data_IF_067433650465
#
_entry.id   IF_067433650465
#
_cell.length_a   1.000
_cell.length_b   1.000
_cell.length_c   1.000
_cell.angle_alpha   90.00
_cell.angle_beta   90.00
_cell.angle_gamma   90.00
#
_symmetry.space_group_name_H-M   'P 1'
#
loop_
_entity.id
_entity.type
_entity.pdbx_description
1 polymer ?
#
# COMPACT_ATOMS: atom_id res chain seq x y z
N UNK A 1 -12.88 11.45 -4.00
CA UNK A 1 -11.80 12.25 -2.78
C UNK A 1 -10.24 11.38 -2.91
N UNK A 2 -10.81 10.22 -2.75
CA UNK A 2 -9.94 9.18 -2.49
C UNK A 2 -8.70 9.09 -3.11
N UNK A 3 -8.63 9.32 -4.81
CA UNK A 3 -8.46 9.13 -5.71
C UNK A 3 -6.63 10.63 -5.75
N UNK A 4 -7.90 11.85 -5.14
CA UNK A 4 -7.08 12.75 -4.83
C UNK A 4 -6.13 12.88 -3.70
N UNK A 5 -6.48 12.67 -2.71
CA UNK A 5 -5.67 12.16 -1.15
C UNK A 5 -4.10 11.44 -1.86
N UNK A 6 -4.71 10.37 -2.11
CA UNK A 6 -3.35 9.15 -2.64
C UNK A 6 -2.50 10.22 -3.46
N UNK A 7 -3.45 10.84 -4.85
CA UNK A 7 -2.64 11.44 -5.64
C UNK A 7 -1.26 12.66 -5.28
N UNK A 8 -2.06 13.72 -4.26
CA UNK A 8 -1.10 14.46 -3.32
C UNK A 8 -0.17 13.62 -2.35
N UNK A 9 -0.56 12.78 -1.79
CA UNK A 9 0.81 11.73 -1.08
C UNK A 9 1.55 10.92 -1.98
N UNK A 10 1.07 10.81 -2.80
CA UNK A 10 2.40 9.59 -3.76
C UNK A 10 3.02 10.69 -4.85
N UNK A 11 2.63 11.98 -4.94
CA UNK A 11 3.27 13.42 -5.67
C UNK A 11 4.43 13.42 -4.80
N UNK A 12 3.74 13.93 -3.46
CA UNK A 12 5.30 14.66 -2.58
C UNK A 12 6.47 13.23 -2.35
N UNK A 13 6.07 12.25 -2.27
CA UNK A 13 6.91 10.94 -1.99
C UNK A 13 7.83 10.83 -3.52
N UNK A 14 7.17 11.22 -4.70
CA UNK A 14 7.91 11.40 -5.65
C UNK A 14 8.71 12.31 -5.84
N UNK A 15 8.46 13.42 -5.48
CA UNK A 15 9.22 14.93 -5.46
C UNK A 15 10.14 14.34 -4.25
N UNK A 16 9.94 13.91 -2.92
CA UNK A 16 11.45 14.17 -2.26
C UNK A 16 11.83 12.35 -2.06
N UNK A 17 11.41 12.08 -2.98
CA UNK A 17 12.07 10.13 -3.16
C UNK A 17 12.13 9.37 -1.91
N UNK A 18 11.01 9.47 -1.09
CA UNK A 18 11.12 9.15 -0.08
C UNK A 18 10.91 7.57 -0.18
N UNK A 19 11.47 6.65 0.81
CA UNK A 19 11.78 5.31 0.30
C UNK A 19 9.78 4.69 0.84
N UNK A 20 9.44 5.34 0.47
CA UNK A 20 7.85 4.69 0.74
C UNK A 20 6.92 4.87 -0.61
N UNK A 21 5.56 4.52 -0.79
CA UNK A 21 4.52 5.30 -1.84
C UNK A 21 4.02 5.98 -1.12
N UNK A 22 3.56 6.31 -0.08
CA UNK A 22 2.60 7.30 0.06
C UNK A 22 1.37 7.38 -0.23
N UNK A 23 1.02 6.49 -0.84
CA UNK A 23 -0.27 6.38 -2.26
C UNK A 23 -1.51 5.78 -1.67
N UNK A 24 -1.35 5.23 -0.93
CA UNK A 24 -3.17 3.90 0.28
C UNK A 24 -3.10 4.15 1.36
N UNK A 25 -2.90 4.91 2.19
CA UNK A 25 -3.76 5.68 3.47
C UNK A 25 -4.74 6.29 3.26
N UNK A 26 -5.31 6.88 1.95
CA UNK A 26 -6.82 7.44 1.59
C UNK A 26 -7.45 6.35 0.96
N UNK A 27 -7.26 5.04 0.61
CA UNK A 27 -7.54 3.97 0.17
C UNK A 27 -8.32 2.97 1.36
N UNK A 28 -7.32 2.97 2.18
CA UNK A 28 -7.32 2.47 3.67
C UNK A 28 -9.06 2.86 4.19
N UNK A 29 -8.45 4.17 4.29
CA UNK A 29 -9.68 5.32 4.96
C UNK A 29 -10.74 5.07 3.88
N UNK A 30 -10.59 5.26 3.03
CA UNK A 30 -11.90 4.64 1.89
C UNK A 30 -13.01 4.12 2.11
N UNK A 31 -12.28 2.64 2.45
CA UNK A 31 -12.19 1.51 2.80
C UNK A 31 -13.22 1.44 4.08
N UNK A 32 -12.44 1.76 5.39
CA UNK A 32 -12.99 2.21 6.41
C UNK A 32 -14.27 3.32 6.85
N UNK A 33 -14.38 3.99 6.14
CA UNK A 33 -15.52 4.57 6.02
C UNK A 33 -16.78 3.91 5.26
N UNK A 34 -16.37 3.87 3.86
CA UNK A 34 -17.61 3.54 2.96
C UNK A 34 -17.23 2.23 2.21
N UNK A 35 -16.47 0.95 2.84
CA UNK A 35 -16.50 -0.20 2.63
C UNK A 35 -15.33 -1.24 1.16
N UNK A 36 -15.41 -1.70 1.15
CA UNK A 36 -14.36 -2.06 0.22
C UNK A 36 -14.77 -1.68 -1.52
N UNK A 37 -15.76 -2.06 -1.57
CA UNK A 37 -15.80 -1.28 -3.52
C UNK A 37 -15.55 0.29 -3.55
N UNK A 38 -15.64 1.27 -2.45
CA UNK A 38 -15.47 2.41 -2.53
C UNK A 38 -14.06 2.81 -2.47
N UNK A 39 -13.37 2.21 -1.21
CA UNK A 39 -12.07 1.93 -1.45
C UNK A 39 -11.36 1.43 -2.97
N UNK A 40 -11.53 0.38 -3.30
CA UNK A 40 -10.64 -0.35 -4.14
C UNK A 40 -10.76 0.72 -5.44
N UNK A 41 -12.56 1.60 -5.56
CA UNK A 41 -12.50 2.08 -7.15
C UNK A 41 -11.69 3.41 -7.17
N UNK A 42 -11.83 3.91 -5.64
CA UNK A 42 -10.87 5.25 -5.37
C UNK A 42 -9.26 4.62 -5.59
N UNK A 43 -8.90 3.92 -5.36
CA UNK A 43 -7.52 3.93 -4.90
C UNK A 43 -7.23 3.11 -6.33
N UNK A 44 -8.02 2.48 -7.16
CA UNK A 44 -7.61 2.24 -8.49
C UNK A 44 -7.54 2.92 -9.56
N UNK A 45 -8.33 4.28 -9.52
CA UNK A 45 -8.47 5.31 -10.27
C UNK A 45 -7.20 6.32 -9.95
N UNK A 46 -6.74 5.92 -8.47
CA UNK A 46 -5.46 6.85 -8.52
C UNK A 46 -4.55 6.27 -9.47
N UNK A 47 -4.37 5.20 -9.35
CA UNK A 47 -2.82 4.77 -10.21
C UNK A 47 -3.41 4.55 -11.58
N UNK A 48 -4.61 4.92 -12.13
CA UNK A 48 -4.68 5.42 -13.62
C UNK A 48 -4.20 6.84 -13.58
N UNK A 49 -4.91 7.72 -13.06
CA UNK A 49 -4.42 8.86 -12.95
C UNK A 49 -2.80 8.96 -12.96
N UNK A 50 -1.98 8.58 -11.98
CA UNK A 50 -0.66 8.54 -11.99
C UNK A 50 0.00 7.64 -13.21
N UNK A 51 -0.41 6.82 -13.71
CA UNK A 51 0.32 6.13 -15.08
C UNK A 51 0.09 7.16 -16.07
N UNK A 52 -1.17 8.26 -16.03
CA UNK A 52 -1.64 8.88 -17.58
C UNK A 52 -0.08 10.48 -17.18
N UNK A 53 0.21 11.18 -15.81
CA UNK A 53 0.34 11.60 -15.30
C UNK A 53 1.79 12.17 -14.55
N UNK A 54 2.28 10.82 -14.84
CA UNK A 54 3.77 10.69 -13.08
C UNK A 54 4.41 9.65 -14.15
N UNK A 55 4.21 8.11 -13.69
CA UNK A 55 5.15 7.22 -14.05
C UNK A 55 4.89 6.68 -15.15
N UNK A 56 4.27 7.02 -16.17
CA UNK A 56 4.12 6.22 -17.43
C UNK A 56 3.21 5.20 -17.79
N UNK A 57 2.68 4.81 -18.69
CA UNK A 57 1.59 4.19 -19.28
C UNK A 57 1.45 2.62 -18.34
N UNK A 58 2.01 2.04 -18.39
CA UNK A 58 2.54 0.50 -17.95
C UNK A 58 2.09 0.19 -16.13
N UNK A 59 2.10 1.50 -15.52
CA UNK A 59 2.12 1.77 -14.04
C UNK A 59 0.56 1.71 -14.03
N UNK A 60 -0.15 1.68 -14.94
CA UNK A 60 -1.74 1.61 -14.39
C UNK A 60 -1.90 0.32 -13.69
N UNK A 61 -1.35 -0.75 -13.83
CA UNK A 61 -1.42 -2.12 -13.39
C UNK A 61 -1.18 -1.72 -11.56
N UNK A 62 -0.57 -1.13 -10.99
CA UNK A 62 -0.14 -0.88 -9.33
C UNK A 62 -1.90 -0.42 -9.21
N UNK A 63 -2.77 -0.22 -10.00
CA UNK A 63 -4.21 -0.02 -9.60
C UNK A 63 -4.60 -1.52 -8.83
N UNK A 64 -4.19 -2.44 -9.57
CA UNK A 64 -4.79 -3.91 -8.75
C UNK A 64 -3.80 -3.97 -7.00
N UNK A 65 -2.86 -3.56 -6.95
CA UNK A 65 -1.94 -3.44 -5.70
C UNK A 65 -3.06 -2.65 -4.75
N UNK A 66 -3.75 -1.52 -5.19
CA UNK A 66 -4.85 -0.71 -4.13
C UNK A 66 -6.06 -1.50 -4.18
N UNK A 67 -6.48 -2.60 -5.42
CA UNK A 67 -7.28 -3.11 -4.63
C UNK A 67 -7.53 -4.50 -3.46
N UNK A 68 -5.84 -4.97 -3.27
CA UNK A 68 -5.84 -5.77 -2.98
C UNK A 68 -5.72 -4.85 -1.64
N UNK A 69 -5.33 -3.58 -1.38
CA UNK A 69 -5.05 -3.08 0.07
C UNK A 69 -6.37 -2.61 0.32
N UNK A 70 -7.60 -2.50 -0.18
CA UNK A 70 -8.80 -2.51 -0.12
C UNK A 70 -9.30 -3.88 0.60
N UNK A 71 -9.24 -4.96 -0.24
CA UNK A 71 -9.53 -6.13 0.65
C UNK A 71 -9.01 -6.13 1.73
N UNK A 72 -7.53 -6.30 2.17
CA UNK A 72 -7.14 -6.33 3.24
C UNK A 72 -7.49 -5.64 4.46
N UNK A 73 -7.76 -4.06 4.30
CA UNK A 73 -8.80 -3.03 5.19
C UNK A 73 -10.29 -3.94 5.28
N UNK A 74 -10.71 -4.19 4.35
CA UNK A 74 -12.31 -5.26 4.67
C UNK A 74 -11.78 -6.15 4.88
N UNK A 75 -10.74 -7.07 5.24
CA UNK A 75 -10.78 -8.40 6.10
C UNK A 75 -10.30 -7.55 7.53
N UNK A 76 -9.90 -6.87 7.16
CA UNK A 76 -9.44 -6.52 9.30
C UNK A 76 -10.81 -5.41 9.63
N UNK A 77 -11.67 -5.17 9.11
CA UNK A 77 -12.93 -4.57 9.83
C UNK A 77 -14.09 -5.66 10.41
N UNK A 78 -13.73 -6.82 9.53
CA UNK A 78 -14.67 -8.01 9.59
C UNK A 78 -14.14 -8.60 10.79
N UNK A 79 -13.05 -8.68 10.93
CA UNK A 79 -11.85 -9.70 11.76
C UNK A 79 -11.85 -8.60 13.26
N UNK A 80 -12.49 -7.17 13.18
CA UNK A 80 -11.69 -6.48 14.39
C UNK A 80 -10.19 -5.83 14.65
N UNK A 81 -9.72 -6.18 13.54
CA UNK A 81 -8.26 -5.80 13.50
C UNK A 81 -8.06 -4.35 13.01
N UNK A 82 -9.30 -3.38 13.60
CA UNK A 82 -8.86 -1.66 13.49
C UNK A 82 -9.35 -1.35 14.39
N UNK A 83 -8.73 -1.75 16.00
CA UNK A 83 -9.23 -1.43 17.10
C UNK A 83 -7.52 -0.83 17.78
N UNK A 84 -7.53 0.78 17.38
CA UNK A 84 -6.21 1.69 18.06
C UNK A 84 -6.53 1.63 19.89
N UNK A 85 -7.40 1.06 20.18
CA UNK A 85 -7.21 0.95 22.15
C UNK A 85 -6.81 -0.77 22.41
N UNK A 86 -6.58 -1.31 21.33
CA UNK A 86 -6.07 -2.98 21.69
C UNK A 86 -4.84 -2.92 20.55
N UNK A 87 -4.13 -2.27 20.36
CA UNK A 87 -2.85 -2.56 19.50
C UNK A 87 -2.24 -3.86 19.19
N UNK A 88 -2.41 -4.98 19.88
CA UNK A 88 -2.50 -6.45 19.58
C UNK A 88 -3.17 -7.03 18.66
N UNK A 89 -4.48 -6.36 18.65
CA UNK A 89 -5.35 -6.38 17.34
C UNK A 89 -4.80 -6.33 16.14
N UNK A 90 -3.84 -5.38 16.00
CA UNK A 90 -3.40 -4.90 15.12
C UNK A 90 -2.39 -5.83 14.21
N UNK A 91 -1.51 -6.24 15.34
CA UNK A 91 -0.76 -7.50 14.72
C UNK A 91 -0.78 -8.34 12.98
N UNK A 92 -2.05 -9.22 13.44
CA UNK A 92 -2.59 -9.85 12.22
C UNK A 92 -2.49 -8.55 10.75
N UNK A 93 -3.10 -7.42 10.60
CA UNK A 93 -3.12 -6.35 9.97
C UNK A 93 -2.23 -6.20 9.78
N UNK A 94 -1.01 -6.28 10.71
CA UNK A 94 0.39 -6.17 10.23
C UNK A 94 1.34 -7.00 9.41
N UNK A 95 1.01 -7.86 9.66
CA UNK A 95 1.22 -9.20 8.72
C UNK A 95 0.71 -9.19 7.42
N UNK A 96 -0.20 -9.06 7.67
CA UNK A 96 -0.85 -9.10 6.13
C UNK A 96 -0.71 -7.90 5.05
N UNK A 97 -0.39 -6.72 5.71
CA UNK A 97 0.21 -5.71 4.89
C UNK A 97 1.60 -5.32 4.81
N UNK A 98 2.45 -6.50 5.54
CA UNK A 98 3.78 -6.38 5.36
C UNK A 98 3.92 -7.82 4.78
N UNK A 99 4.96 -8.89 5.31
CA UNK A 99 5.11 -10.00 4.56
C UNK A 99 4.08 -10.44 3.32
N UNK A 100 2.93 -10.25 3.57
CA UNK A 100 1.84 -11.28 2.88
C UNK A 100 1.37 -10.50 1.58
N UNK A 101 1.59 -8.96 1.60
CA UNK A 101 1.10 -7.96 0.89
C UNK A 101 2.30 -7.75 0.11
N UNK A 102 3.66 -8.04 0.62
CA UNK A 102 4.80 -7.73 -0.31
C UNK A 102 4.95 -8.85 -1.28
N UNK A 103 4.88 -10.27 -0.53
CA UNK A 103 4.68 -11.57 -1.93
C UNK A 103 3.54 -10.81 -3.18
N UNK A 104 2.64 -10.29 -3.01
CA UNK A 104 1.99 -9.89 -4.12
C UNK A 104 2.36 -8.41 -4.98
N UNK A 105 2.88 -7.62 -4.62
CA UNK A 105 3.96 -6.52 -5.29
C UNK A 105 4.95 -6.96 -5.47
N UNK A 106 5.82 -7.97 -5.46
CA UNK A 106 6.98 -8.96 -6.04
C UNK A 106 6.59 -9.81 -6.80
N UNK A 107 5.12 -10.28 -6.85
CA UNK A 107 4.89 -11.63 -7.90
C UNK A 107 4.75 -10.15 -9.42
N UNK A 108 3.97 -8.79 -9.05
CA UNK A 108 3.49 -8.05 -9.93
C UNK A 108 4.75 -7.51 -10.76
N UNK A 109 5.98 -7.30 -9.68
CA UNK A 109 7.01 -6.75 -9.87
C UNK A 109 8.22 -7.71 -11.04
N UNK A 110 8.00 -9.32 -11.19
CA UNK A 110 8.40 -9.87 -11.34
C UNK A 110 7.84 -10.51 -12.75
N UNK A 111 6.43 -10.65 -12.64
CA UNK A 111 5.91 -11.01 -13.65
C UNK A 111 5.33 -9.96 -15.12
N UNK A 112 5.15 -9.17 -14.76
CA UNK A 112 4.66 -7.81 -15.42
C UNK A 112 6.18 -6.83 -15.64
N UNK A 113 6.81 -6.23 -14.73
CA UNK A 113 8.05 -6.06 -15.52
C UNK A 113 9.10 -6.08 -14.81
N UNK A 114 9.99 -7.81 -14.92
CA UNK A 114 10.68 -8.62 -15.49
C UNK A 114 11.63 -7.89 -14.42
N UNK A 115 11.38 -7.29 -13.13
CA UNK A 115 11.96 -7.15 -11.39
C UNK A 115 13.20 -6.27 -11.17
N UNK A 116 14.15 -6.44 -10.76
CA UNK A 116 15.17 -5.99 -10.85
C UNK A 116 15.14 -4.45 -9.88
N UNK A 117 16.27 -3.77 -9.34
CA UNK A 117 16.37 -2.66 -8.34
C UNK A 117 15.43 -1.82 -8.42
N UNK A 118 14.20 -1.56 -7.58
CA UNK A 118 13.38 -0.23 -7.38
C UNK A 118 14.07 1.13 -8.10
N UNK A 119 13.34 1.83 -8.60
CA UNK A 119 13.50 3.67 -8.73
C UNK A 119 14.50 3.73 -7.94
N UNK A 120 13.69 3.35 -6.35
CA UNK A 120 14.18 4.38 -5.25
C UNK A 120 15.47 4.39 -4.76
N UNK A 121 16.13 5.11 -4.40
CA UNK A 121 17.60 4.39 -4.27
C UNK A 121 17.95 3.30 -2.65
N UNK A 122 16.69 3.42 -1.63
CA UNK A 122 17.30 2.94 -0.64
C UNK A 122 16.94 1.70 -0.83
N UNK A 123 15.70 1.03 -1.43
CA UNK A 123 15.08 -0.64 -1.36
C UNK A 123 16.28 -1.03 -3.18
N UNK A 124 16.54 -0.01 -3.58
CA UNK A 124 17.92 -0.45 -5.09
C UNK A 124 19.40 -0.86 -4.28
N UNK A 125 19.41 -0.71 -3.27
CA UNK A 125 20.64 -0.63 -2.55
C UNK A 125 20.80 -2.09 -1.59
N UNK A 126 19.31 -2.11 -1.44
CA UNK A 126 19.45 -3.30 -0.63
C UNK A 126 19.08 -4.16 -1.69
N UNK A 127 18.00 -4.36 -2.94
CA UNK A 127 18.37 -5.67 -3.58
C UNK A 127 19.49 -5.46 -4.06
N UNK A 128 20.87 -4.68 -4.22
CA UNK A 128 22.18 -5.21 -5.41
C UNK A 128 22.95 -5.69 -3.85
N UNK A 129 22.87 -5.20 -1.92
CA UNK A 129 23.09 -6.10 -1.71
C UNK A 129 23.03 -7.64 -1.03
N UNK A 130 21.56 -7.72 -1.73
CA UNK A 130 20.88 -9.06 -1.15
C UNK A 130 20.94 -10.01 -2.22
N UNK A 131 21.41 -9.66 -4.04
CA UNK A 131 21.68 -10.25 -4.87
C UNK A 131 23.10 -10.71 -4.48
N UNK A 132 24.05 -9.76 -4.29
CA UNK A 132 25.63 -9.89 -3.91
C UNK A 132 25.77 -10.89 -3.44
N UNK A 133 25.05 -11.14 -1.93
CA UNK A 133 25.31 -12.09 -0.69
C UNK A 133 24.90 -13.40 -1.14
N UNK A 134 23.30 -13.54 -1.82
CA UNK A 134 22.92 -14.64 -1.86
C UNK A 134 22.77 -15.70 -3.48
N UNK A 135 22.85 -14.25 -4.67
CA UNK A 135 22.87 -14.76 -5.68
C UNK A 135 21.29 -14.76 -6.34
N UNK A 136 20.37 -15.07 -5.50
CA UNK A 136 18.67 -15.02 -5.53
C UNK A 136 18.15 -13.93 -5.86
N UNK A 137 18.02 -13.87 -7.26
CA UNK A 137 16.81 -13.00 -8.01
C UNK A 137 16.00 -12.95 -7.07
N UNK A 138 15.04 -13.56 -6.43
CA UNK A 138 13.87 -13.36 -6.00
C UNK A 138 13.77 -13.11 -4.94
N UNK A 139 15.14 -13.55 -3.92
CA UNK A 139 14.57 -13.40 -2.56
C UNK A 139 15.43 -11.69 -2.98
N UNK A 140 16.15 -11.25 -3.69
CA UNK A 140 16.79 -9.96 -3.91
C UNK A 140 15.23 -9.20 -4.35
N UNK A 141 14.42 -9.42 -4.77
CA UNK A 141 13.16 -8.55 -5.07
C UNK A 141 12.01 -8.53 -4.21
N UNK A 142 12.09 -9.62 -3.39
CA UNK A 142 11.44 -9.90 -2.05
C UNK A 142 11.55 -8.46 -1.66
N UNK A 143 13.29 -9.15 -1.13
CA UNK A 143 13.57 -8.04 0.15
C UNK A 143 13.39 -6.54 0.16
N UNK A 144 13.40 -6.20 -1.13
CA UNK A 144 13.89 -4.23 -1.13
C UNK A 144 12.38 -4.11 -1.21
N UNK A 145 11.23 -5.04 -1.90
CA UNK A 145 10.01 -4.88 -1.82
C UNK A 145 9.54 -4.53 -0.08
N UNK A 146 9.84 -5.64 0.45
CA UNK A 146 9.54 -5.88 2.06
C UNK A 146 9.98 -4.54 2.64
N UNK A 147 10.69 -4.12 2.35
CA UNK A 147 11.88 -2.72 3.00
C UNK A 147 11.00 -1.60 2.74
N UNK A 148 10.34 -1.47 1.69
CA UNK A 148 9.60 -0.29 1.64
C UNK A 148 8.07 -0.42 1.57
N UNK A 149 7.33 -1.41 1.47
CA UNK A 149 6.21 -2.31 1.90
C UNK A 149 5.63 -2.02 3.13
N UNK A 150 6.70 -2.29 3.87
CA UNK A 150 6.47 -2.59 5.65
C UNK A 150 6.05 -1.18 6.06
N UNK A 151 6.97 -0.49 5.84
CA UNK A 151 6.93 1.28 6.52
C UNK A 151 5.70 1.94 5.75
N UNK A 152 5.74 1.45 4.75
CA UNK A 152 4.66 2.18 3.83
C UNK A 152 3.10 2.09 4.45
N UNK A 153 2.53 0.49 4.51
CA UNK A 153 1.60 0.05 4.59
C UNK A 153 1.15 0.44 6.27
N UNK A 154 1.99 0.19 7.36
CA UNK A 154 1.96 0.23 8.52
C UNK A 154 1.40 1.64 9.35
N UNK A 155 2.45 2.28 8.56
CA UNK A 155 2.25 4.23 8.28
C UNK A 155 0.97 4.67 8.26
N UNK A 156 0.22 4.25 6.81
CA UNK A 156 -0.94 4.19 5.72
C UNK A 156 -1.78 3.84 6.95
N UNK A 157 -2.18 2.29 7.45
CA UNK A 157 -2.94 1.70 8.10
C UNK A 157 -3.36 2.59 9.20
N UNK A 158 -2.46 2.78 10.28
CA UNK A 158 -2.38 3.81 11.59
C UNK A 158 -2.81 5.02 11.15
N UNK A 159 -2.45 5.47 10.33
CA UNK A 159 -3.31 7.39 9.45
C UNK A 159 -4.49 7.06 9.75
N UNK A 160 -5.13 5.98 8.49
CA UNK A 160 -6.14 5.71 8.38
C UNK A 160 -7.21 5.33 9.71
N UNK A 161 -6.21 4.54 10.41
CA UNK A 161 -7.15 4.58 11.60
C UNK A 161 -7.49 5.55 12.16
N UNK A 162 -6.45 6.55 12.60
CA UNK A 162 -6.01 7.79 13.13
C UNK A 162 -7.19 8.43 13.14
N UNK A 163 -7.27 8.85 11.71
CA UNK A 163 -8.65 9.64 11.14
C UNK A 163 -10.18 9.37 11.15
N UNK A 164 -9.97 7.92 10.91
CA UNK A 164 -11.60 6.77 11.25
C UNK A 164 -11.92 7.16 12.91
N UNK A 165 -10.73 7.45 13.74
CA UNK A 165 -11.48 7.59 15.26
C UNK A 165 -11.88 8.79 15.64
N UNK A 166 -11.54 9.75 14.55
CA UNK A 166 -12.07 11.70 14.58
C UNK A 166 -13.67 11.35 13.86
N UNK A 167 -14.21 10.58 12.86
CA UNK A 167 -14.72 10.69 11.91
C UNK A 167 -16.34 10.16 12.80
N UNK A 168 -16.91 11.18 13.15
CA UNK A 168 -18.51 10.97 13.46
C UNK A 168 -19.15 9.67 12.87
N UNK A 169 -19.73 9.04 14.25
CA UNK A 169 -20.24 7.62 13.43
C UNK A 169 -21.26 7.51 12.66
N UNK A 170 -22.25 8.86 12.45
CA UNK A 170 -22.78 8.78 11.81
C UNK A 170 -22.55 8.79 10.04
N UNK A 171 -21.59 9.61 9.55
CA UNK A 171 -20.84 9.48 9.17
C UNK A 171 -20.33 8.29 8.31
N UNK A 172 -19.88 6.99 9.26
CA UNK A 172 -19.34 5.49 8.72
C UNK A 172 -20.26 4.65 8.34
N UNK A 173 -20.37 4.41 7.09
CA UNK A 173 -21.17 3.63 6.10
C UNK A 173 -21.21 2.28 6.27
N UNK A 174 -19.91 2.21 6.44
CA UNK A 174 -19.59 0.56 7.37
C UNK A 174 -20.04 -0.71 7.32
N UNK A 175 -20.83 -1.49 7.85
CA UNK A 175 -21.27 -1.96 8.61
C UNK A 175 -20.33 -3.46 9.20
N UNK A 176 -19.98 -3.19 10.36
CA UNK A 176 -18.97 -4.44 11.29
C UNK A 176 -19.37 -5.54 10.86
#
# INVERSE_FOLDING_TARGET
>A
MIAALNYVGGVLVELTKAPIWGDTWATMLGTLISGLWVGAVGGFLYNIIMAFTVWGLPAWVWGTANIVVALITWICIRMGWDDLRRPWTLIPAFILFGPIYTVYTTMVSILIFGGGPLWKPLPAAIYAAVLKSTGNFWLANYVQNLSTEIPDKWISYIISLLIVSRVPRRFILVRR
#
